data_IF_512923212917
#
_entry.id   IF_512923212917
#
_cell.length_a   1.000
_cell.length_b   1.000
_cell.length_c   1.000
_cell.angle_alpha   90.00
_cell.angle_beta   90.00
_cell.angle_gamma   90.00
#
_symmetry.space_group_name_H-M   'P 1'
#
loop_
_entity.id
_entity.type
_entity.pdbx_description
1 polymer ?
#
# COMPACT_ATOMS: atom_id res chain seq x y z
N UNK A 1 -57.54 -21.49 -55.47
CA UNK A 1 -56.07 -21.53 -54.45
C UNK A 1 -55.41 -20.81 -53.94
N UNK A 2 -55.88 -20.41 -52.55
CA UNK A 2 -55.54 -18.92 -51.95
C UNK A 2 -54.58 -19.54 -50.76
N UNK A 3 -53.42 -19.65 -50.50
CA UNK A 3 -52.17 -19.60 -49.48
C UNK A 3 -52.46 -18.74 -48.53
N UNK A 4 -52.94 -19.62 -47.37
CA UNK A 4 -53.14 -18.44 -45.94
C UNK A 4 -51.44 -19.13 -45.50
N UNK A 5 -50.44 -17.52 -45.31
CA UNK A 5 -49.75 -17.88 -44.21
C UNK A 5 -49.80 -17.63 -43.00
N UNK A 6 -49.26 -18.76 -42.07
CA UNK A 6 -50.02 -18.14 -40.90
C UNK A 6 -48.20 -18.35 -40.30
N UNK A 7 -48.30 -17.22 -39.66
CA UNK A 7 -47.80 -16.37 -38.66
C UNK A 7 -47.74 -17.24 -37.20
N UNK A 8 -46.57 -17.73 -36.99
CA UNK A 8 -46.81 -18.00 -35.50
C UNK A 8 -45.58 -17.57 -35.33
N UNK A 9 -46.14 -16.48 -34.39
CA UNK A 9 -45.20 -15.80 -33.17
C UNK A 9 -44.65 -16.88 -32.20
N UNK A 10 -43.64 -17.44 -32.45
CA UNK A 10 -43.04 -18.09 -31.32
C UNK A 10 -42.33 -17.25 -29.84
N UNK A 11 -43.29 -16.79 -28.78
CA UNK A 11 -42.71 -16.10 -28.09
C UNK A 11 -41.57 -17.10 -27.54
N UNK A 12 -40.02 -16.82 -27.68
CA UNK A 12 -39.10 -17.85 -27.13
C UNK A 12 -39.20 -17.33 -25.54
N UNK A 13 -39.87 -17.63 -24.32
CA UNK A 13 -39.46 -17.29 -23.14
C UNK A 13 -38.22 -17.58 -23.03
N UNK A 14 -37.07 -16.67 -22.56
CA UNK A 14 -36.04 -16.49 -22.42
C UNK A 14 -35.71 -17.24 -21.02
N UNK A 15 -34.89 -18.48 -20.52
CA UNK A 15 -35.03 -18.07 -19.38
C UNK A 15 -33.77 -17.44 -18.34
N UNK A 16 -34.10 -16.20 -18.65
CA UNK A 16 -32.78 -15.69 -17.29
C UNK A 16 -32.74 -16.85 -16.46
N UNK A 17 -31.42 -17.55 -16.74
CA UNK A 17 -31.27 -17.84 -14.94
C UNK A 17 -30.69 -17.04 -14.33
N UNK A 18 -31.13 -16.50 -13.37
CA UNK A 18 -30.12 -16.21 -12.32
C UNK A 18 -29.21 -17.05 -11.49
N UNK A 19 -28.35 -17.49 -12.37
CA UNK A 19 -27.48 -17.80 -11.20
C UNK A 19 -26.85 -17.06 -10.53
N UNK A 20 -27.17 -16.48 -9.43
CA UNK A 20 -26.63 -16.12 -8.69
C UNK A 20 -25.50 -16.28 -7.53
N UNK A 21 -24.46 -16.03 -8.79
CA UNK A 21 -23.02 -16.27 -7.90
C UNK A 21 -23.22 -15.00 -6.53
N UNK A 22 -23.74 -15.10 -5.62
CA UNK A 22 -23.36 -14.73 -4.26
C UNK A 22 -21.98 -15.02 -4.08
N UNK A 23 -20.63 -14.35 -4.84
CA UNK A 23 -19.44 -14.54 -4.31
C UNK A 23 -19.84 -13.70 -2.91
N UNK A 24 -19.74 -14.54 -1.83
CA UNK A 24 -19.21 -14.59 -0.34
C UNK A 24 -18.34 -13.38 -0.46
N UNK A 25 -18.11 -12.02 -0.87
CA UNK A 25 -16.97 -11.60 -0.64
C UNK A 25 -17.37 -11.31 1.29
N UNK A 26 -16.79 -12.44 1.83
CA UNK A 26 -16.14 -11.96 2.91
C UNK A 26 -15.79 -10.63 3.01
N UNK A 27 -16.37 -9.54 3.47
CA UNK A 27 -15.49 -8.35 4.23
C UNK A 27 -14.54 -8.53 5.15
N UNK A 28 -13.37 -9.32 5.06
CA UNK A 28 -12.24 -9.15 6.12
C UNK A 28 -11.34 -7.52 5.61
N UNK A 29 -12.75 -7.20 6.42
CA UNK A 29 -11.81 -5.33 6.97
C UNK A 29 -10.46 -6.27 7.60
N UNK A 30 -9.64 -5.89 6.96
CA UNK A 30 -8.14 -5.95 7.49
C UNK A 30 -8.16 -4.39 8.69
N UNK A 31 -9.07 -4.48 9.69
CA UNK A 31 -8.38 -3.41 10.87
C UNK A 31 -6.97 -3.09 10.47
N UNK A 32 -6.73 -2.75 9.59
CA UNK A 32 -4.91 -1.73 9.87
C UNK A 32 -5.21 -1.98 11.49
N UNK A 33 -4.68 -3.22 12.13
CA UNK A 33 -4.26 -2.79 13.46
C UNK A 33 -2.99 -1.67 13.31
N UNK A 34 -2.99 -0.81 13.64
CA UNK A 34 -2.66 0.47 13.96
C UNK A 34 -1.07 0.06 14.44
N UNK A 35 0.00 0.26 13.64
CA UNK A 35 1.01 0.03 13.91
C UNK A 35 1.22 0.37 15.61
N UNK A 36 1.95 -0.11 16.60
CA UNK A 36 1.81 0.00 17.60
C UNK A 36 2.62 1.13 17.77
N UNK A 37 1.72 2.10 18.86
CA UNK A 37 2.63 3.47 18.90
C UNK A 37 4.20 3.44 18.93
N UNK A 38 4.96 3.99 17.89
CA UNK A 38 6.24 4.48 18.16
C UNK A 38 6.85 4.46 19.35
N UNK A 39 7.38 3.55 20.13
CA UNK A 39 7.90 4.24 21.43
C UNK A 39 8.48 5.67 21.72
N UNK A 40 7.37 6.70 22.38
CA UNK A 40 8.17 7.77 22.60
C UNK A 40 8.95 7.72 23.50
N UNK A 41 9.82 6.79 23.86
CA UNK A 41 11.00 7.14 24.79
C UNK A 41 12.18 7.84 24.03
N UNK A 42 12.04 9.45 23.96
CA UNK A 42 12.96 10.36 23.96
C UNK A 42 12.87 10.14 25.98
N UNK A 43 14.74 9.92 25.94
CA UNK A 43 14.54 9.93 27.58
C UNK A 43 14.52 11.38 28.07
N UNK A 44 13.67 11.88 29.22
CA UNK A 44 14.02 12.78 29.86
C UNK A 44 14.77 13.61 30.62
N UNK A 45 16.12 12.90 29.72
CA UNK A 45 17.51 13.80 30.36
C UNK A 45 17.76 14.39 28.84
N UNK A 46 17.92 16.02 28.95
CA UNK A 46 18.92 16.84 27.91
C UNK A 46 20.22 16.26 27.76
N UNK A 47 20.51 15.68 26.57
CA UNK A 47 22.25 15.20 26.25
C UNK A 47 23.23 16.12 26.50
N UNK A 48 22.94 17.48 26.85
CA UNK A 48 23.92 18.04 27.99
C UNK A 48 24.24 17.88 28.91
N UNK A 49 23.33 17.26 29.75
CA UNK A 49 23.85 16.76 31.07
C UNK A 49 24.29 15.04 31.34
N UNK A 50 24.18 15.17 29.89
CA UNK A 50 24.66 13.25 29.71
C UNK A 50 26.20 12.91 29.79
N UNK A 51 26.87 12.19 31.12
CA UNK A 51 28.43 12.35 30.55
C UNK A 51 28.55 11.13 29.56
N UNK A 52 29.94 11.18 29.16
CA UNK A 52 30.65 10.64 28.16
C UNK A 52 29.64 9.21 27.60
N UNK A 53 30.03 8.50 28.69
CA UNK A 53 29.64 6.79 28.78
C UNK A 53 28.36 7.05 28.47
N UNK A 54 27.59 7.54 29.53
CA UNK A 54 26.03 8.20 28.93
C UNK A 54 25.81 7.78 27.80
N UNK A 55 26.22 9.13 27.14
CA UNK A 55 25.83 9.38 25.75
C UNK A 55 26.23 8.66 24.71
N UNK A 56 27.01 7.72 24.88
CA UNK A 56 27.32 6.27 24.22
C UNK A 56 26.67 4.97 23.95
N UNK A 57 26.07 5.20 25.06
CA UNK A 57 24.70 4.23 25.39
C UNK A 57 23.40 5.05 24.83
N UNK A 58 23.05 6.17 25.00
CA UNK A 58 22.15 6.79 24.34
C UNK A 58 22.31 6.70 23.05
N UNK A 59 23.70 7.05 22.12
CA UNK A 59 23.63 7.12 20.39
C UNK A 59 23.22 5.50 20.51
N UNK A 60 23.29 4.78 20.91
CA UNK A 60 23.38 2.89 20.53
C UNK A 60 21.32 3.24 20.78
N UNK A 61 20.87 3.57 21.64
CA UNK A 61 20.01 3.19 22.00
C UNK A 61 18.98 4.34 21.00
N UNK A 62 19.21 5.26 20.74
CA UNK A 62 18.86 6.38 20.08
C UNK A 62 18.98 5.78 18.28
N UNK A 63 20.28 4.92 18.17
CA UNK A 63 20.23 4.87 16.68
C UNK A 63 19.55 3.69 16.22
N UNK A 64 19.16 2.86 17.45
CA UNK A 64 18.38 1.83 17.19
C UNK A 64 16.91 2.50 16.90
N UNK A 65 15.97 3.17 17.67
CA UNK A 65 15.13 4.33 17.55
C UNK A 65 14.94 5.04 16.18
N UNK A 66 15.75 5.31 15.88
CA UNK A 66 15.53 6.09 14.04
C UNK A 66 15.45 4.37 13.56
N UNK A 67 16.04 3.30 13.49
CA UNK A 67 16.30 2.30 12.51
C UNK A 67 15.02 1.75 12.97
N UNK A 68 14.01 1.72 14.31
CA UNK A 68 12.91 1.22 14.07
C UNK A 68 11.73 2.25 13.25
N UNK A 69 12.03 3.18 13.71
CA UNK A 69 10.84 4.46 12.96
C UNK A 69 11.11 4.14 12.03
N UNK A 70 12.25 4.16 10.86
CA UNK A 70 12.57 3.71 9.23
C UNK A 70 11.84 2.62 8.82
N UNK A 71 11.78 1.51 9.67
CA UNK A 71 10.88 0.38 9.86
C UNK A 71 9.44 0.63 9.66
N UNK A 72 9.24 1.30 10.59
CA UNK A 72 7.74 1.67 10.66
C UNK A 72 6.96 2.70 9.20
N UNK A 73 7.65 3.70 8.92
CA UNK A 73 7.70 4.48 7.60
C UNK A 73 7.33 3.44 6.48
N UNK A 74 8.43 2.31 6.45
CA UNK A 74 8.60 1.32 5.44
C UNK A 74 7.03 0.40 5.10
N UNK A 75 6.49 0.10 6.35
CA UNK A 75 5.43 -0.17 6.52
C UNK A 75 4.44 0.37 6.43
N UNK A 76 4.43 1.60 6.76
CA UNK A 76 3.14 2.63 6.81
C UNK A 76 3.17 2.97 5.01
N UNK A 77 3.74 3.32 4.60
CA UNK A 77 4.20 3.23 2.89
C UNK A 77 3.55 2.06 1.80
N UNK A 78 3.68 1.09 2.64
CA UNK A 78 3.21 0.49 1.73
C UNK A 78 1.69 -0.01 2.37
N UNK A 79 1.02 0.32 3.40
CA UNK A 79 -0.19 0.17 3.60
C UNK A 79 -0.80 1.21 2.95
N UNK A 80 -0.33 2.60 2.77
CA UNK A 80 -1.50 3.73 1.87
C UNK A 80 -1.05 3.34 0.82
N UNK A 81 -0.45 2.31 0.08
CA UNK A 81 -0.08 1.84 -1.12
C UNK A 81 -1.01 0.53 -1.49
N UNK A 82 -1.71 0.12 -0.19
CA UNK A 82 -2.56 -0.91 -0.91
C UNK A 82 -3.93 -0.51 -0.23
N UNK A 83 -4.28 0.53 0.51
CA UNK A 83 -5.64 1.51 0.80
C UNK A 83 -5.60 2.32 -0.94
N UNK A 84 -4.74 2.91 -1.22
CA UNK A 84 -4.74 3.43 -2.82
C UNK A 84 -5.51 2.38 -4.04
N UNK A 85 -4.98 0.87 -3.68
CA UNK A 85 -5.83 0.02 -4.97
C UNK A 85 -6.59 -0.39 -4.43
N UNK A 86 -6.68 -0.45 -3.03
CA UNK A 86 -8.75 -0.88 -2.70
C UNK A 86 -9.42 0.21 -2.88
N UNK A 87 -9.11 1.53 -2.76
CA UNK A 87 -10.18 2.78 -3.31
C UNK A 87 -10.67 2.08 -4.96
N UNK A 88 -9.58 2.28 -5.52
CA UNK A 88 -9.15 1.68 -6.94
C UNK A 88 -10.54 0.75 -7.53
N UNK A 89 -9.68 -0.82 -6.59
CA UNK A 89 -11.12 -1.71 -7.02
C UNK A 89 -12.38 -1.39 -6.62
N UNK A 90 -12.56 -1.05 -5.36
CA UNK A 90 -13.92 -0.23 -4.74
C UNK A 90 -14.89 0.81 -5.86
N UNK A 91 -14.23 1.22 -6.31
CA UNK A 91 -14.92 2.03 -7.58
C UNK A 91 -15.20 2.09 -8.35
N UNK A 92 -14.61 0.64 -8.94
CA UNK A 92 -14.49 -0.46 -9.80
C UNK A 92 -15.95 -0.84 -9.84
N UNK A 93 -16.04 -1.41 -8.36
CA UNK A 93 -17.20 -2.19 -8.22
C UNK A 93 -18.49 -1.06 -8.28
N UNK A 94 -18.25 0.33 -7.66
CA UNK A 94 -19.35 0.72 -8.00
C UNK A 94 -19.81 1.23 -9.42
N UNK A 95 -18.50 1.19 -10.44
CA UNK A 95 -18.93 1.21 -11.57
C UNK A 95 -19.79 0.09 -12.19
N UNK A 96 -19.53 -1.16 -12.16
CA UNK A 96 -20.17 -2.17 -12.41
C UNK A 96 -21.22 -2.38 -12.00
N UNK A 97 -21.45 -1.79 -10.66
CA UNK A 97 -23.13 -2.11 -9.70
C UNK A 97 -24.21 -0.85 -10.40
N UNK A 98 -23.59 0.46 -10.97
CA UNK A 98 -24.33 1.19 -11.45
C UNK A 98 -24.43 0.83 -13.35
N UNK A 99 -23.68 0.23 -14.12
CA UNK A 99 -24.17 -0.60 -15.19
C UNK A 99 -25.31 -1.44 -15.17
N UNK A 100 -25.51 -2.07 -13.99
CA UNK A 100 -26.13 -3.57 -13.68
C UNK A 100 -27.56 -2.87 -13.40
N UNK A 101 -27.76 -1.97 -12.50
CA UNK A 101 -28.72 -0.23 -12.82
C UNK A 101 -29.23 -0.17 -13.41
N UNK A 102 -28.42 0.03 -14.66
CA UNK A 102 -28.68 1.02 -16.03
C UNK A 102 -29.44 0.04 -16.76
N UNK A 103 -28.92 -1.68 -16.39
CA UNK A 103 -29.34 -2.48 -17.42
C UNK A 103 -30.54 -3.17 -16.73
N UNK A 104 -31.21 -2.77 -15.62
CA UNK A 104 -32.27 -3.09 -14.90
C UNK A 104 -33.33 -2.46 -15.38
N UNK A 105 -33.30 -1.26 -15.30
CA UNK A 105 -34.10 -0.29 -15.69
C UNK A 105 -34.34 0.20 -17.00
N UNK A 106 -33.64 -0.45 -18.19
CA UNK A 106 -33.77 -0.66 -19.43
C UNK A 106 -34.62 -1.63 -19.55
N UNK A 107 -34.46 -2.39 -18.84
CA UNK A 107 -35.54 -3.96 -19.01
C UNK A 107 -36.76 -3.62 -18.31
N UNK A 108 -36.88 -3.16 -17.28
CA UNK A 108 -37.80 -2.37 -16.84
C UNK A 108 -38.61 -1.32 -17.66
N UNK A 109 -38.33 -0.30 -18.50
CA UNK A 109 -38.85 0.07 -19.66
C UNK A 109 -39.46 -0.20 -20.58
N UNK A 110 -38.96 -1.42 -20.81
CA UNK A 110 -39.39 -2.55 -22.24
C UNK A 110 -40.17 -2.96 -21.68
N UNK A 111 -40.43 -3.82 -20.33
CA UNK A 111 -41.41 -4.64 -19.92
C UNK A 111 -42.49 -3.41 -19.67
N UNK A 112 -42.75 -2.47 -19.08
CA UNK A 112 -43.56 -1.58 -18.99
C UNK A 112 -44.17 -1.15 -20.00
N UNK A 113 -43.59 -0.77 -21.06
CA UNK A 113 -43.93 -0.29 -22.60
C UNK A 113 -44.69 -2.24 -23.17
N UNK A 114 -44.18 -3.25 -22.92
CA UNK A 114 -44.90 -4.55 -23.72
C UNK A 114 -46.48 -4.30 -22.86
N UNK A 115 -46.49 -3.81 -21.43
CA UNK A 115 -47.37 -4.14 -20.51
C UNK A 115 -48.83 -3.37 -21.00
N UNK A 116 -48.02 -1.74 -21.34
CA UNK A 116 -49.06 -0.79 -22.01
C UNK A 116 -49.74 -1.12 -23.21
N UNK A 117 -48.71 -1.79 -24.25
CA UNK A 117 -49.66 -2.43 -25.49
C UNK A 117 -50.35 -3.30 -25.47
N UNK A 118 -50.14 -4.44 -24.38
CA UNK A 118 -50.91 -5.74 -23.74
C UNK A 118 -52.42 -5.15 -23.74
N UNK A 119 -52.18 -4.11 -22.77
CA UNK A 119 -53.56 -3.87 -21.89
C UNK A 119 -54.63 -3.19 -23.16
N UNK A 120 -53.85 -2.01 -24.19
CA UNK A 120 -54.17 -1.37 -25.20
C UNK A 120 -54.97 -2.29 -26.09
N UNK A 121 -54.48 -3.11 -26.35
CA UNK A 121 -54.97 -4.44 -26.82
C UNK A 121 -56.34 -5.16 -26.34
N UNK A 122 -55.69 -5.22 -25.11
CA UNK A 122 -57.58 -5.43 -24.74
C UNK A 122 -58.30 -5.24 -24.67
N UNK A 123 -58.00 -3.96 -24.18
CA UNK A 123 -59.45 -2.73 -24.00
C UNK A 123 -59.72 -2.64 -25.45
N UNK A 124 -59.26 -2.55 -26.19
CA UNK A 124 -59.37 -2.10 -27.69
C UNK A 124 -60.62 -3.78 -28.31
N UNK A 125 -60.06 -4.68 -28.12
CA UNK A 125 -61.09 -5.84 -28.10
C UNK A 125 -62.06 -5.91 -27.19
N UNK A 126 -61.73 -5.28 -26.03
CA UNK A 126 -63.27 -5.04 -25.23
C UNK A 126 -64.28 -4.15 -25.76
N UNK A 127 -63.91 -2.68 -26.52
CA UNK A 127 -64.56 -2.24 -27.48
C UNK A 127 -65.11 -2.68 -28.33
N UNK A 128 -64.41 -3.58 -29.18
CA UNK A 128 -65.28 -4.20 -30.07
C UNK A 128 -66.34 -5.12 -30.19
N UNK A 129 -66.02 -5.89 -29.02
CA UNK A 129 -67.10 -7.04 -28.43
C UNK A 129 -68.06 -6.04 -27.76
N UNK A 130 -68.22 -4.85 -27.54
CA UNK A 130 -69.37 -4.24 -26.68
C UNK A 130 -69.63 -3.49 -28.08
N UNK A 131 -69.35 -2.75 -28.69
CA UNK A 131 -69.91 -2.15 -30.43
C UNK A 131 -70.37 -3.04 -30.96
N UNK A 132 -69.88 -4.37 -31.40
CA UNK A 132 -70.22 -5.25 -32.14
C UNK A 132 -71.23 -6.12 -31.73
N UNK A 133 -71.35 -6.08 -30.61
CA UNK A 133 -72.61 -6.97 -29.54
C UNK A 133 -74.03 -5.96 -30.04
N UNK A 134 -73.74 -4.99 -29.71
CA UNK A 134 -74.97 -3.89 -29.86
C UNK A 134 -75.84 -4.00 -30.77
N UNK A 135 -75.08 -4.34 -32.19
CA UNK A 135 -75.43 -4.01 -33.52
C UNK A 135 -75.97 -5.76 -33.91
N UNK A 136 -75.12 -6.84 -33.35
CA UNK A 136 -75.22 -8.36 -33.59
C UNK A 136 -76.72 -8.27 -33.11
N UNK A 137 -77.22 -8.93 -33.66
CA UNK A 137 -78.90 -9.58 -33.33
C UNK A 137 -78.77 -10.28 -32.07
N UNK A 138 -79.07 -10.49 -30.96
CA UNK A 138 -78.80 -11.02 -29.91
C UNK A 138 -78.69 -12.62 -30.11
N UNK A 139 -78.69 -12.71 -29.46
CA UNK A 139 -78.63 -14.62 -29.38
C UNK A 139 -80.17 -14.87 -29.59
N UNK A 140 -81.12 -14.37 -28.89
CA UNK A 140 -82.69 -14.14 -28.80
C UNK A 140 -83.07 -13.71 -30.08
N UNK A 141 -82.67 -13.03 -30.96
CA UNK A 141 -83.13 -12.85 -32.29
C UNK A 141 -82.61 -13.32 -33.09
N UNK A 142 -81.58 -14.03 -32.98
CA UNK A 142 -80.93 -15.02 -34.21
C UNK A 142 -81.69 -16.05 -33.86
N UNK A 143 -81.89 -16.71 -32.66
CA UNK A 143 -82.83 -17.87 -32.25
C UNK A 143 -84.23 -17.75 -32.75
N UNK A 144 -85.28 -16.73 -33.34
CA UNK A 144 -86.25 -16.05 -33.23
C UNK A 144 -86.46 -15.76 -34.57
N UNK A 145 -85.47 -15.40 -35.11
CA UNK A 145 -85.63 -14.86 -36.86
C UNK A 145 -84.97 -15.73 -37.68
N UNK A 146 -83.53 -16.52 -37.23
CA UNK A 146 -83.10 -17.74 -38.42
C UNK A 146 -83.64 -19.28 -38.01
N UNK A 147 -84.16 -19.63 -39.40
CA UNK A 147 -84.77 -20.77 -40.19
C UNK A 147 -83.73 -21.50 -40.02
N UNK A 148 -82.24 -21.37 -40.47
CA UNK A 148 -81.21 -21.57 -40.64
C UNK A 148 -80.24 -22.23 -39.87
N UNK A 149 -80.15 -23.44 -39.71
CA UNK A 149 -78.88 -23.55 -38.69
C UNK A 149 -77.91 -23.58 -39.07
N UNK A 150 -77.73 -22.87 -40.13
CA UNK A 150 -75.90 -22.41 -40.66
C UNK A 150 -75.48 -21.60 -39.94
N UNK A 151 -76.69 -20.63 -39.69
CA UNK A 151 -76.36 -19.13 -39.37
C UNK A 151 -76.10 -19.27 -37.63
N UNK A 152 -77.16 -20.17 -37.03
CA UNK A 152 -76.51 -20.31 -35.65
C UNK A 152 -75.57 -20.69 -35.18
N UNK A 153 -75.00 -22.07 -35.85
CA UNK A 153 -73.64 -22.73 -35.99
C UNK A 153 -72.16 -21.02 -35.88
N UNK A 154 -72.93 -20.46 -36.92
CA UNK A 154 -71.79 -19.59 -37.41
C UNK A 154 -71.52 -18.44 -36.09
N UNK A 155 -73.03 -17.89 -35.58
CA UNK A 155 -72.78 -17.37 -34.21
C UNK A 155 -72.36 -17.58 -32.96
N UNK A 156 -72.49 -18.97 -32.95
CA UNK A 156 -72.05 -19.43 -31.95
C UNK A 156 -70.64 -19.97 -32.10
N UNK A 157 -70.13 -19.86 -33.25
CA UNK A 157 -68.23 -20.11 -33.44
C UNK A 157 -67.88 -18.85 -32.98
N UNK A 158 -68.15 -17.91 -33.97
CA UNK A 158 -67.94 -16.46 -33.29
C UNK A 158 -67.87 -15.97 -32.08
N UNK A 159 -68.92 -16.32 -31.46
CA UNK A 159 -68.83 -16.29 -29.69
C UNK A 159 -67.94 -17.14 -28.88
N UNK A 160 -67.86 -18.31 -28.99
CA UNK A 160 -66.63 -18.85 -28.40
C UNK A 160 -65.24 -18.58 -29.29
N UNK A 161 -65.26 -18.34 -30.41
CA UNK A 161 -63.60 -17.14 -30.86
C UNK A 161 -63.47 -15.95 -30.11
N UNK A 162 -64.21 -15.04 -29.93
CA UNK A 162 -63.76 -14.23 -29.05
C UNK A 162 -64.22 -14.33 -27.71
N UNK A 163 -64.58 -15.08 -27.07
CA UNK A 163 -64.40 -15.57 -25.99
C UNK A 163 -63.03 -16.18 -25.58
N UNK A 164 -62.60 -17.32 -26.39
CA UNK A 164 -61.33 -17.32 -26.28
C UNK A 164 -60.11 -16.82 -26.69
N UNK A 165 -60.53 -15.85 -27.31
CA UNK A 165 -59.33 -14.79 -27.56
C UNK A 165 -59.77 -13.60 -26.67
N UNK A 166 -60.26 -13.13 -25.81
CA UNK A 166 -60.17 -12.52 -25.14
C UNK A 166 -59.68 -13.04 -23.69
N UNK A 167 -60.34 -14.51 -23.55
CA UNK A 167 -59.25 -14.85 -22.22
C UNK A 167 -57.96 -14.89 -22.48
N UNK A 168 -57.14 -15.54 -23.50
CA UNK A 168 -56.17 -15.15 -23.85
C UNK A 168 -55.17 -13.74 -24.21
N UNK A 169 -56.06 -12.71 -24.24
CA UNK A 169 -55.76 -11.38 -24.07
C UNK A 169 -55.41 -10.94 -22.55
N UNK A 170 -56.59 -11.46 -22.19
CA UNK A 170 -56.24 -10.93 -20.49
C UNK A 170 -55.38 -12.14 -19.60
N UNK A 171 -54.93 -13.18 -19.84
CA UNK A 171 -53.62 -13.98 -19.01
C UNK A 171 -52.71 -13.32 -19.72
N UNK A 172 -52.74 -12.96 -21.37
CA UNK A 172 -51.69 -12.06 -21.66
C UNK A 172 -51.11 -10.96 -20.74
N UNK A 173 -52.68 -9.71 -20.31
CA UNK A 173 -52.18 -8.49 -19.23
C UNK A 173 -51.54 -9.27 -18.34
N UNK A 174 -51.93 -9.88 -17.67
CA UNK A 174 -51.80 -10.66 -16.60
C UNK A 174 -49.94 -10.95 -16.53
N UNK A 175 -49.55 -11.72 -16.98
CA UNK A 175 -48.48 -11.81 -17.41
C UNK A 175 -47.35 -10.78 -17.73
N UNK A 176 -47.60 -9.85 -18.35
CA UNK A 176 -46.99 -8.75 -18.60
C UNK A 176 -46.96 -8.16 -17.47
N UNK A 177 -47.94 -7.49 -16.68
CA UNK A 177 -47.96 -7.27 -15.04
C UNK A 177 -46.94 -7.54 -14.09
N UNK A 178 -46.73 -9.07 -13.71
CA UNK A 178 -46.22 -9.87 -13.35
C UNK A 178 -44.83 -9.59 -14.21
N UNK A 179 -44.18 -9.29 -15.08
CA UNK A 179 -43.21 -9.08 -15.48
C UNK A 179 -42.44 -8.13 -15.53
N UNK A 180 -43.39 -6.57 -15.32
CA UNK A 180 -42.87 -5.59 -14.81
C UNK A 180 -42.77 -5.41 -13.35
N UNK A 181 -43.55 -6.24 -12.33
CA UNK A 181 -43.62 -6.27 -11.24
C UNK A 181 -41.97 -7.05 -10.88
N UNK A 182 -41.21 -8.03 -11.39
CA UNK A 182 -40.61 -9.22 -11.48
C UNK A 182 -39.19 -8.14 -11.72
N UNK A 183 -39.67 -7.26 -12.74
CA UNK A 183 -38.34 -5.86 -13.26
C UNK A 183 -37.69 -4.91 -12.32
N UNK A 184 -39.33 -4.27 -11.93
CA UNK A 184 -39.11 -3.73 -10.30
C UNK A 184 -38.66 -4.34 -9.48
N UNK A 185 -38.76 -5.16 -9.17
CA UNK A 185 -38.27 -5.74 -7.85
C UNK A 185 -36.68 -6.19 -7.84
N UNK A 186 -35.85 -6.42 -9.37
CA UNK A 186 -34.71 -6.44 -10.02
C UNK A 186 -33.90 -4.94 -10.10
N UNK A 187 -35.11 -3.89 -9.91
CA UNK A 187 -34.36 -2.47 -9.93
C UNK A 187 -34.20 -2.53 -8.51
N UNK A 188 -35.07 -2.54 -7.41
CA UNK A 188 -34.80 -2.52 -6.08
C UNK A 188 -33.55 -3.02 -5.51
N UNK A 189 -33.18 -4.11 -5.93
CA UNK A 189 -32.14 -5.01 -5.72
C UNK A 189 -30.89 -4.47 -6.12
N UNK A 190 -30.77 -3.93 -7.23
CA UNK A 190 -29.85 -3.63 -7.85
C UNK A 190 -29.32 -1.85 -7.54
N UNK A 191 -30.10 -1.58 -6.82
CA UNK A 191 -30.71 -0.01 -6.38
C UNK A 191 -29.95 -0.16 -4.92
N UNK A 192 -29.64 -1.86 -4.12
CA UNK A 192 -29.21 -1.67 -2.62
C UNK A 192 -27.79 -1.94 -3.19
N UNK A 193 -27.30 -2.94 -3.81
CA UNK A 193 -25.95 -3.28 -4.44
C UNK A 193 -25.36 -2.09 -4.78
N UNK A 194 -25.63 -0.78 -5.55
CA UNK A 194 -25.08 0.33 -5.87
C UNK A 194 -24.96 1.03 -4.42
N UNK A 195 -25.89 0.97 -3.11
CA UNK A 195 -25.85 1.61 -2.13
C UNK A 195 -24.90 0.95 -1.46
N UNK A 196 -24.53 -0.39 -1.06
CA UNK A 196 -23.54 -1.52 -0.59
C UNK A 196 -22.43 -0.53 -1.25
N UNK A 197 -22.30 -0.58 -2.06
CA UNK A 197 -21.26 -0.97 -2.92
C UNK A 197 -20.21 1.21 -2.80
N UNK A 198 -20.84 1.54 -3.06
CA UNK A 198 -20.74 3.46 -2.91
C UNK A 198 -20.43 3.40 -0.72
N UNK A 199 -21.16 2.58 0.28
CA UNK A 199 -20.68 2.32 1.38
C UNK A 199 -18.67 1.52 1.39
N UNK A 200 -18.55 0.70 0.85
CA UNK A 200 -17.55 0.23 0.73
C UNK A 200 -16.68 0.93 0.11
N UNK A 201 -16.94 1.64 -1.10
CA UNK A 201 -15.73 2.56 -1.60
C UNK A 201 -15.37 4.06 -0.52
N UNK A 202 -16.32 4.58 0.00
CA UNK A 202 -16.34 5.45 1.25
C UNK A 202 -15.44 4.49 2.57
N UNK A 203 -15.42 3.85 2.62
CA UNK A 203 -14.70 3.02 3.70
C UNK A 203 -13.37 3.17 3.63
N UNK A 204 -13.08 2.72 1.82
CA UNK A 204 -11.88 2.44 1.82
C UNK A 204 -11.38 3.75 1.60
N UNK A 205 -11.87 4.62 1.24
CA UNK A 205 -10.98 6.13 1.30
C UNK A 205 -10.90 6.24 2.41
N UNK A 206 -11.74 6.25 3.87
CA UNK A 206 -11.24 6.50 4.78
C UNK A 206 -9.95 5.97 5.31
N UNK A 207 -9.70 4.45 5.17
CA UNK A 207 -8.62 4.04 4.94
C UNK A 207 -7.70 3.90 4.71
N UNK A 208 -7.61 4.98 3.29
CA UNK A 208 -6.32 5.40 2.64
C UNK A 208 -6.04 6.65 3.49
N UNK A 209 -7.05 7.30 3.66
CA UNK A 209 -6.79 8.95 4.27
C UNK A 209 -6.24 8.54 5.99
N UNK A 210 -6.67 7.78 6.71
CA UNK A 210 -6.00 7.54 7.60
C UNK A 210 -4.36 7.01 7.58
N UNK A 211 -4.59 5.73 6.63
CA UNK A 211 -2.82 5.55 6.21
C UNK A 211 -2.05 6.32 5.82
N UNK A 212 -2.60 7.50 5.27
CA UNK A 212 -1.40 8.44 4.51
C UNK A 212 -1.19 9.69 6.18
N UNK A 213 -1.96 10.04 6.62
CA UNK A 213 -1.93 10.11 8.11
C UNK A 213 -0.42 9.29 9.04
N UNK A 214 -0.76 7.90 8.88
CA UNK A 214 0.02 7.40 9.57
C UNK A 214 1.41 7.16 8.79
N UNK A 215 1.51 7.20 7.65
CA UNK A 215 3.07 7.79 6.93
C UNK A 215 3.33 8.86 7.75
N UNK A 216 2.62 10.58 7.46
CA UNK A 216 2.69 10.96 7.97
C UNK A 216 3.72 11.58 9.66
N UNK A 217 2.87 10.60 10.10
CA UNK A 217 3.42 10.63 11.99
C UNK A 217 4.23 9.70 12.00
N UNK A 218 4.57 9.15 11.29
CA UNK A 218 6.09 8.09 11.42
C UNK A 218 7.07 8.62 10.51
N UNK A 219 6.65 9.52 9.89
CA UNK A 219 7.62 10.75 9.44
C UNK A 219 8.66 11.44 10.41
N UNK A 220 7.38 11.79 10.78
CA UNK A 220 7.69 12.67 12.07
C UNK A 220 8.63 12.10 12.88
N UNK A 221 8.41 10.80 13.54
CA UNK A 221 9.03 9.88 14.40
C UNK A 221 10.55 10.04 13.81
N UNK A 222 10.49 9.51 12.52
CA UNK A 222 11.93 9.59 12.14
C UNK A 222 12.85 10.87 12.14
N UNK A 223 11.90 12.40 11.87
CA UNK A 223 12.81 13.44 11.98
C UNK A 223 13.24 13.81 13.85
N UNK A 224 12.37 13.10 14.48
CA UNK A 224 12.48 13.38 15.92
C UNK A 224 13.57 12.88 16.67
N UNK A 225 13.49 11.39 16.34
CA UNK A 225 15.04 9.99 16.51
C UNK A 225 16.05 10.64 15.60
N UNK A 226 16.23 11.15 14.55
CA UNK A 226 17.24 12.04 14.38
C UNK A 226 17.52 13.20 14.74
N UNK A 227 16.83 14.01 14.73
CA UNK A 227 17.24 15.26 15.88
C UNK A 227 18.29 14.60 17.53
N UNK A 228 17.47 13.73 17.93
CA UNK A 228 18.16 13.28 19.19
C UNK A 228 19.23 12.69 18.66
N UNK A 229 19.32 12.03 17.62
CA UNK A 229 20.73 11.57 17.36
C UNK A 229 21.81 12.87 17.17
N UNK A 230 21.42 13.53 16.58
CA UNK A 230 22.04 14.78 16.08
C UNK A 230 22.58 15.34 17.82
N UNK A 231 21.84 15.39 18.16
CA UNK A 231 22.18 16.35 19.65
C UNK A 231 22.86 15.29 20.48
N UNK A 232 22.84 14.33 20.72
CA UNK A 232 23.66 13.02 21.35
C UNK A 232 25.28 13.19 20.55
N UNK A 233 25.57 13.50 19.50
CA UNK A 233 26.77 13.71 18.95
C UNK A 233 27.31 14.77 19.12
N UNK A 234 26.52 15.97 18.93
CA UNK A 234 26.82 17.43 19.24
C UNK A 234 27.26 17.77 20.84
N UNK A 235 26.79 16.87 21.92
CA UNK A 235 26.97 16.86 23.26
C UNK A 235 28.07 16.03 23.43
N UNK A 236 28.76 14.83 22.86
CA UNK A 236 29.58 13.83 22.87
C UNK A 236 31.16 14.74 22.31
N UNK A 237 30.94 15.96 21.35
CA UNK A 237 31.84 16.87 20.95
C UNK A 237 32.19 18.07 21.76
N UNK A 238 31.59 18.07 22.76
CA UNK A 238 31.82 19.45 23.86
C UNK A 238 32.65 18.72 25.55
N UNK A 239 32.93 17.47 25.61
CA UNK A 239 33.27 17.33 26.75
C UNK A 239 34.75 16.45 26.45
N UNK A 240 35.09 16.52 25.37
CA UNK A 240 36.77 16.00 24.74
C UNK A 240 37.85 16.83 24.52
N UNK A 241 37.58 18.16 25.59
CA UNK A 241 38.41 19.29 24.65
C UNK A 241 39.40 19.22 25.70
N UNK A 242 40.00 18.51 26.40
CA UNK A 242 41.63 18.50 27.26
C UNK A 242 42.63 18.60 26.51
N UNK A 243 42.47 17.88 24.92
CA UNK A 243 43.57 18.08 24.12
C UNK A 243 43.07 18.74 22.84
N UNK A 244 42.10 19.09 22.73
CA UNK A 244 41.65 20.06 21.66
C UNK A 244 42.27 21.03 21.01
N UNK A 245 42.75 21.79 22.26
CA UNK A 245 43.54 22.97 22.16
C UNK A 245 45.06 22.58 21.63
N UNK A 246 45.49 21.86 21.50
CA UNK A 246 46.66 20.88 21.14
C UNK A 246 46.29 21.18 19.62
N UNK A 247 45.35 20.10 19.12
CA UNK A 247 44.88 19.65 18.01
C UNK A 247 45.04 20.76 17.06
N UNK A 248 43.81 21.78 17.88
CA UNK A 248 43.36 23.15 16.87
C UNK A 248 44.67 23.75 16.10
N UNK A 249 45.66 23.61 16.48
CA UNK A 249 47.00 24.35 15.93
C UNK A 249 47.23 23.75 14.91
N UNK A 250 47.60 22.37 14.50
CA UNK A 250 48.29 21.40 13.52
C UNK A 250 47.48 20.31 12.93
N UNK A 251 46.46 20.13 13.55
CA UNK A 251 44.78 19.31 12.85
C UNK A 251 43.98 20.52 12.07
N UNK A 252 44.16 18.55 11.02
CA UNK A 252 43.32 19.17 9.33
C UNK A 252 41.51 18.83 10.29
N UNK A 253 40.63 19.09 9.85
CA UNK A 253 39.22 18.69 9.78
C UNK A 253 38.98 17.62 10.52
N UNK A 254 39.55 15.99 9.84
CA UNK A 254 39.31 15.09 10.20
C UNK A 254 39.97 14.88 11.45
N UNK A 255 41.59 14.88 11.60
CA UNK A 255 41.88 14.98 13.60
C UNK A 255 41.10 16.11 14.39
N UNK A 256 40.34 17.05 13.99
CA UNK A 256 39.27 18.02 14.83
C UNK A 256 38.27 16.65 14.98
N UNK A 257 37.87 15.92 14.21
CA UNK A 257 36.69 15.36 14.02
C UNK A 257 36.68 14.45 15.00
N UNK A 258 38.07 13.16 14.96
CA UNK A 258 38.39 12.40 15.76
C UNK A 258 38.62 12.05 17.32
N UNK A 259 39.22 13.61 17.37
CA UNK A 259 39.68 13.98 18.59
C UNK A 259 37.95 14.14 19.45
N UNK A 260 37.56 14.73 18.79
CA UNK A 260 35.61 15.23 19.05
C UNK A 260 35.24 13.76 19.51
N UNK A 261 35.63 12.84 18.38
CA UNK A 261 34.52 11.50 18.74
C UNK A 261 35.51 10.98 19.79
N UNK A 262 36.60 10.83 20.84
CA UNK A 262 36.96 10.88 21.51
C UNK A 262 38.58 10.04 21.98
N UNK A 263 38.96 9.66 20.39
CA UNK A 263 40.59 9.23 19.97
C UNK A 263 41.48 10.60 20.59
N UNK A 264 42.94 9.97 21.32
CA UNK A 264 43.09 10.82 21.74
C UNK A 264 44.76 10.46 21.90
N UNK A 265 45.90 11.22 21.77
CA UNK A 265 47.27 10.34 22.05
C UNK A 265 47.96 9.72 20.31
N UNK A 266 47.93 8.18 20.83
CA UNK A 266 48.47 7.70 19.64
C UNK A 266 47.37 7.10 19.10
N UNK A 267 46.14 6.96 19.77
CA UNK A 267 45.36 6.30 19.05
C UNK A 267 44.30 7.05 18.53
N UNK A 268 44.35 8.53 18.40
CA UNK A 268 44.25 9.68 17.33
C UNK A 268 44.59 9.15 15.96
N UNK A 269 45.82 9.44 16.25
CA UNK A 269 46.86 9.05 15.17
C UNK A 269 47.00 7.86 14.17
N UNK A 270 46.78 6.73 15.02
CA UNK A 270 45.87 5.87 14.33
C UNK A 270 44.96 5.62 13.52
N UNK A 271 43.93 6.11 14.42
CA UNK A 271 42.49 6.12 13.58
C UNK A 271 42.50 7.40 12.46
N UNK A 272 43.23 7.99 12.41
CA UNK A 272 43.74 9.51 11.46
C UNK A 272 43.80 8.35 10.26
N UNK A 273 45.05 7.45 9.95
CA UNK A 273 45.75 6.61 9.53
C UNK A 273 44.87 5.77 8.92
N UNK A 274 44.02 4.91 9.47
CA UNK A 274 42.93 4.28 9.48
C UNK A 274 41.87 5.00 8.18
N UNK A 275 41.37 6.27 8.30
CA UNK A 275 40.40 6.70 8.25
C UNK A 275 40.74 7.11 6.75
N UNK A 276 42.34 7.24 6.15
CA UNK A 276 43.00 7.92 5.24
C UNK A 276 43.39 6.69 4.57
N UNK A 277 43.43 5.57 4.96
CA UNK A 277 43.74 3.96 4.21
C UNK A 277 42.61 3.85 3.73
N UNK A 278 41.22 4.14 4.66
CA UNK A 278 39.97 3.47 4.07
C UNK A 278 38.96 3.68 3.04
N UNK A 279 39.08 5.45 3.62
CA UNK A 279 38.27 6.23 2.82
C UNK A 279 39.11 7.32 1.92
N UNK A 280 40.29 8.05 2.22
CA UNK A 280 41.20 9.39 2.26
C UNK A 280 40.52 10.32 2.48
N UNK A 281 39.51 10.35 3.35
CA UNK A 281 38.95 11.26 4.76
C UNK A 281 37.29 11.65 4.04
N UNK A 282 36.85 10.55 2.65
CA UNK A 282 35.51 10.81 2.06
C UNK A 282 34.28 9.91 3.08
N UNK A 283 33.55 10.94 3.44
CA UNK A 283 32.61 11.14 4.78
C UNK A 283 31.88 9.85 3.77
N UNK A 284 31.19 9.78 2.15
CA UNK A 284 30.15 9.41 1.82
C UNK A 284 30.87 7.93 1.41
N UNK A 285 31.91 7.73 1.19
CA UNK A 285 32.32 6.09 0.60
C UNK A 285 31.29 5.13 1.06
N UNK A 286 31.03 4.80 -0.16
CA UNK A 286 30.81 3.37 -0.36
C UNK A 286 31.42 2.55 -0.91
N UNK A 287 31.79 1.40 -0.51
CA UNK A 287 32.87 0.31 -1.35
C UNK A 287 31.51 -0.43 -1.89
N UNK A 288 32.47 -1.53 -3.06
CA UNK A 288 31.90 -2.04 -4.04
C UNK A 288 31.33 -3.70 -2.75
N UNK A 289 32.15 -3.49 -1.75
CA UNK A 289 31.68 -4.56 -0.58
C UNK A 289 30.62 -4.42 0.07
N UNK A 290 30.10 -3.02 0.36
CA UNK A 290 29.21 -2.38 0.70
C UNK A 290 29.95 -1.72 2.27
N UNK A 291 31.13 -1.30 2.45
CA UNK A 291 31.59 -1.14 3.56
C UNK A 291 30.90 1.03 3.49
N UNK A 292 30.63 1.57 4.35
CA UNK A 292 30.61 2.53 5.09
C UNK A 292 31.25 3.71 5.64
N UNK A 293 31.38 5.00 4.94
CA UNK A 293 31.94 6.17 5.76
C UNK A 293 33.57 6.11 5.72
N UNK A 294 34.09 7.21 6.61
CA UNK A 294 34.83 7.33 6.82
C UNK A 294 35.85 5.70 6.98
N UNK A 295 35.33 5.13 8.14
CA UNK A 295 35.93 3.99 8.44
C UNK A 295 35.86 2.89 7.64
N UNK A 296 35.19 2.95 6.73
CA UNK A 296 34.24 1.68 6.10
C UNK A 296 33.94 0.84 6.62
N UNK A 297 32.57 0.86 7.50
CA UNK A 297 32.31 0.14 8.69
C UNK A 297 31.43 -0.84 7.56
N UNK A 298 31.83 -2.19 7.26
CA UNK A 298 31.17 -3.20 6.82
C UNK A 298 29.68 -3.60 6.85
N UNK A 299 28.23 -3.36 5.74
CA UNK A 299 27.13 -3.71 5.68
C UNK A 299 27.22 -4.95 6.16
N UNK A 300 27.80 -6.40 5.94
CA UNK A 300 27.90 -7.64 5.37
C UNK A 300 27.99 -8.12 7.23
N UNK A 301 28.93 -7.17 7.85
CA UNK A 301 29.63 -7.93 9.07
C UNK A 301 28.90 -7.65 10.43
N UNK A 302 28.51 -6.47 10.07
CA UNK A 302 27.56 -5.45 11.35
C UNK A 302 26.02 -4.48 11.25
N UNK A 303 25.24 -5.10 9.86
CA UNK A 303 23.73 -5.28 10.01
C UNK A 303 23.25 -5.65 10.94
N UNK A 304 23.48 -6.90 11.59
CA UNK A 304 22.77 -7.40 12.58
C UNK A 304 22.53 -7.04 14.22
N UNK A 305 23.67 -5.73 14.48
CA UNK A 305 23.52 -4.73 15.70
C UNK A 305 22.72 -3.70 15.63
N UNK A 306 22.42 -3.65 17.31
CA UNK A 306 21.85 -2.91 17.69
C UNK A 306 21.70 -1.22 16.74
N UNK A 307 23.40 -0.68 16.53
CA UNK A 307 23.92 0.52 16.75
C UNK A 307 24.01 0.35 14.93
N UNK A 308 23.78 -0.47 14.37
CA UNK A 308 23.64 -0.16 12.40
C UNK A 308 22.72 0.57 12.31
N UNK A 309 23.00 1.57 11.44
CA UNK A 309 21.82 2.41 10.93
C UNK A 309 22.81 2.69 9.56
N UNK A 310 22.97 2.41 8.41
CA UNK A 310 22.99 2.97 7.14
C UNK A 310 23.15 4.00 6.57
N UNK A 311 22.31 4.99 7.07
CA UNK A 311 21.79 6.64 6.91
C UNK A 311 23.22 7.02 8.15
N UNK A 312 23.18 6.83 9.12
CA UNK A 312 23.93 7.61 10.14
C UNK A 312 25.40 6.96 9.65
N UNK A 313 25.96 5.60 9.42
CA UNK A 313 27.20 5.36 9.36
C UNK A 313 27.55 6.33 8.18
N UNK A 314 26.77 7.08 7.32
CA UNK A 314 27.35 8.13 6.31
C UNK A 314 27.18 9.26 6.51
N UNK A 315 27.52 9.23 7.99
CA UNK A 315 27.55 10.76 8.71
C UNK A 315 28.75 10.69 9.43
N UNK A 316 29.99 11.46 9.26
CA UNK A 316 31.41 11.71 9.89
C UNK A 316 31.24 11.55 10.98
N UNK A 317 30.11 11.78 12.25
CA UNK A 317 30.29 12.09 13.23
C UNK A 317 29.66 10.39 13.97
N UNK A 318 29.03 9.98 13.28
CA UNK A 318 28.18 8.85 13.78
C UNK A 318 29.66 7.83 13.61
N UNK A 319 29.56 7.59 12.31
CA UNK A 319 30.77 7.03 11.75
C UNK A 319 32.23 6.70 12.83
N UNK A 320 32.77 7.49 12.97
CA UNK A 320 33.82 7.93 13.84
C UNK A 320 33.45 7.36 15.41
N UNK A 321 31.99 7.87 16.22
CA UNK A 321 31.64 7.25 17.12
C UNK A 321 31.78 5.45 17.11
N UNK A 322 31.12 5.19 16.01
CA UNK A 322 31.17 3.68 15.76
C UNK A 322 32.37 2.83 15.49
N UNK A 323 33.29 3.47 14.91
CA UNK A 323 34.62 3.28 15.27
C UNK A 323 35.49 3.30 16.39
N UNK A 324 34.80 4.31 17.34
CA UNK A 324 36.04 4.42 18.79
C UNK A 324 35.47 3.03 19.49
N UNK A 325 33.98 2.86 19.80
CA UNK A 325 33.17 1.53 20.09
C UNK A 325 33.90 0.44 19.44
N UNK A 326 33.91 0.14 18.45
CA UNK A 326 34.53 -1.13 17.47
C UNK A 326 35.75 -1.44 17.82
N UNK A 327 36.80 -0.27 17.95
CA UNK A 327 38.23 -0.01 18.18
C UNK A 327 38.65 -0.39 19.77
N UNK A 328 37.24 -0.16 20.64
CA UNK A 328 37.59 -0.36 22.27
C UNK A 328 38.51 1.04 22.76
N UNK A 329 38.18 1.78 22.07
CA UNK A 329 38.34 3.32 22.26
C UNK A 329 40.09 3.42 21.67
N UNK A 330 40.05 2.82 20.81
CA UNK A 330 41.49 2.74 20.14
C UNK A 330 42.28 1.90 20.20
N UNK A 331 41.97 0.77 21.01
CA UNK A 331 43.43 -0.05 21.89
C UNK A 331 43.34 -1.22 20.54
N UNK A 332 42.35 -1.74 19.99
CA UNK A 332 41.74 -2.47 18.96
C UNK A 332 41.54 -2.42 17.71
N UNK A 333 42.57 -2.61 16.64
CA UNK A 333 42.09 -2.13 14.93
C UNK A 333 42.27 -3.36 14.19
N UNK A 334 41.35 -4.67 15.07
CA UNK A 334 41.52 -6.04 14.57
C UNK A 334 40.02 -5.91 13.55
N UNK A 335 39.36 -4.92 13.45
CA UNK A 335 38.17 -4.79 12.71
C UNK A 335 38.49 -4.87 11.44
N UNK A 336 39.85 -3.69 11.25
CA UNK A 336 40.71 -3.06 10.03
C UNK A 336 41.72 -4.13 10.31
N UNK A 337 41.93 -5.00 10.30
CA UNK A 337 43.40 -5.98 10.10
C UNK A 337 44.74 -5.56 10.61
N UNK A 338 44.67 -5.15 11.56
CA UNK A 338 45.86 -4.21 12.54
C UNK A 338 45.68 -4.87 14.05
N UNK A 339 46.61 -5.30 14.46
CA UNK A 339 46.90 -5.59 16.30
C UNK A 339 46.74 -4.40 16.75
N UNK A 340 46.96 -4.14 17.88
CA UNK A 340 46.98 -3.00 19.03
C UNK A 340 48.08 -2.42 19.13
N UNK A 341 49.13 -2.81 18.32
CA UNK A 341 50.48 -1.73 18.38
C UNK A 341 50.80 -1.60 16.83
N UNK A 342 49.27 -1.68 15.68
CA UNK A 342 49.80 -0.59 14.47
C UNK A 342 49.95 -1.99 13.72
N UNK A 343 50.53 -3.59 13.68
CA UNK A 343 51.18 -4.68 12.97
C UNK A 343 49.90 -5.10 12.52
N UNK A 344 50.18 -5.83 11.23
CA UNK A 344 49.32 -6.55 10.57
C UNK A 344 48.61 -7.63 11.82
N UNK A 345 47.25 -8.08 11.62
CA UNK A 345 46.93 -9.16 12.59
C UNK A 345 46.95 -10.18 11.47
N UNK A 346 47.46 -11.30 11.24
CA UNK A 346 47.31 -12.40 10.62
C UNK A 346 46.12 -13.28 10.36
N UNK A 347 45.42 -12.85 11.87
CA UNK A 347 44.49 -13.82 11.98
C UNK A 347 42.90 -12.96 11.34
N UNK A 348 43.00 -11.65 11.12
CA UNK A 348 41.97 -10.88 10.24
C UNK A 348 41.89 -11.40 8.81
N UNK A 349 42.91 -11.77 8.19
CA UNK A 349 42.79 -12.14 6.77
C UNK A 349 43.25 -13.43 6.55
N UNK A 350 42.75 -14.35 7.65
CA UNK A 350 42.46 -15.96 7.61
C UNK A 350 41.24 -16.15 7.04
N UNK A 351 41.25 -17.10 5.51
CA UNK A 351 40.03 -17.19 4.76
C UNK A 351 39.88 -16.01 4.07
N UNK A 352 40.44 -14.87 3.83
CA UNK A 352 39.78 -13.51 3.14
C UNK A 352 40.36 -13.72 1.38
N UNK A 353 41.00 -14.50 1.02
CA UNK A 353 41.38 -15.14 -0.45
C UNK A 353 42.39 -14.32 -0.43
N UNK A 354 43.06 -13.08 0.31
CA UNK A 354 43.98 -12.37 -0.26
C UNK A 354 45.98 -12.64 -0.42
N UNK A 355 46.71 -12.44 -0.79
CA UNK A 355 47.70 -12.32 -1.35
C UNK A 355 48.82 -12.39 -0.20
N UNK A 356 49.67 -12.48 0.18
CA UNK A 356 50.55 -11.61 1.28
C UNK A 356 50.68 -10.62 1.00
N UNK A 357 51.05 -10.26 -0.58
CA UNK A 357 51.76 -8.85 -0.88
C UNK A 357 50.17 -7.80 -0.89
N UNK A 358 49.00 -7.75 -0.99
CA UNK A 358 47.99 -7.26 -0.91
C UNK A 358 47.99 -7.22 0.08
N UNK A 359 48.02 -7.63 1.23
CA UNK A 359 48.16 -8.27 2.54
C UNK A 359 49.16 -6.56 2.93
N UNK A 360 50.58 -7.02 2.43
CA UNK A 360 51.77 -6.21 2.49
C UNK A 360 51.39 -4.51 2.17
N UNK A 361 50.54 -4.99 1.10
CA UNK A 361 50.19 -3.22 0.43
C UNK A 361 49.23 -2.37 1.38
N UNK A 362 48.04 -3.21 2.13
CA UNK A 362 47.70 -2.40 3.30
C UNK A 362 48.27 -2.14 4.26
N UNK A 363 49.49 -2.59 4.75
CA UNK A 363 50.16 -2.02 5.67
C UNK A 363 51.10 -1.04 5.26
N UNK A 364 51.34 -1.06 4.23
CA UNK A 364 52.79 0.36 3.67
C UNK A 364 51.97 1.35 3.60
N UNK A 365 50.49 1.14 3.15
CA UNK A 365 49.41 2.63 2.77
C UNK A 365 48.98 2.84 4.55
N UNK A 366 48.51 2.10 5.18
CA UNK A 366 48.71 2.27 6.70
C UNK A 366 49.88 3.40 7.17
N UNK A 367 50.88 2.61 7.13
CA UNK A 367 52.54 3.10 7.74
C UNK A 367 52.89 4.57 6.98
N UNK A 368 52.47 4.75 5.64
CA UNK A 368 52.53 5.88 5.27
C UNK A 368 51.61 6.88 5.62
N UNK A 369 50.70 6.81 5.28
CA UNK A 369 49.36 7.71 6.45
C UNK A 369 49.95 8.24 7.91
N UNK A 370 50.12 7.03 8.44
CA UNK A 370 50.41 7.50 9.81
C UNK A 370 51.63 7.86 10.23
N UNK A 371 52.47 8.03 9.04
CA UNK A 371 53.66 8.77 9.14
C UNK A 371 53.30 10.14 8.61
N UNK A 372 52.63 10.65 7.87
CA UNK A 372 51.66 12.00 7.72
C UNK A 372 51.12 12.32 8.41
N UNK A 373 50.63 12.11 9.90
CA UNK A 373 49.80 12.44 10.17
C UNK A 373 50.39 13.88 10.94
N UNK A 374 49.30 14.75 10.53
CA UNK A 374 49.42 16.50 10.60
C UNK A 374 49.99 16.76 11.91
N UNK A 375 49.35 16.24 12.77
CA UNK A 375 50.34 16.46 14.49
C UNK A 375 51.23 15.35 15.23
N UNK A 376 52.04 15.48 14.19
CA UNK A 376 53.28 14.68 15.06
C UNK A 376 53.81 15.39 16.25
N UNK A 377 54.34 14.12 17.27
CA UNK A 377 54.86 15.07 18.06
C UNK A 377 56.28 15.57 17.44
N UNK A 378 57.12 16.75 18.31
CA UNK A 378 58.22 17.52 17.31
C UNK A 378 59.13 16.65 17.59
N UNK A 379 59.33 15.71 18.38
CA UNK A 379 60.29 15.07 18.10
C UNK A 379 60.45 13.64 17.41
N UNK A 380 59.82 13.55 16.64
CA UNK A 380 59.38 12.56 15.71
C UNK A 380 59.53 13.39 14.21
N UNK A 381 59.74 14.55 14.44
CA UNK A 381 59.96 15.55 13.02
C UNK A 381 61.16 15.26 12.75
#
# INVERSE_FOLDING_TARGET
>A
MKTLWRWTVAITAIPVALTGVLSSAQASSPVASVPAAVPAAVPGSTPSSLSYPQIRTELVTASRALTDAQEVVTAARSDSTAATIAVAEANKDVASAADTLAQALRVLGLTSSSATVAQQQLDERARTMYIGGGDAPGLSDVLLTSTDTGSLTQALADREFLKTTSRTAATGVEASQRAVAEAEASVDAREADVALARATADAAEMNRVAAEEAVDDALDAVDDARSYVQQLLQASSRDNSRDYRKIERCGDWLTKLLARAGFDGENLREAWAIVMRESGGNEDAISVTNDLGLFQINTFAWSGQDWFNRELLLTREYNAQVALMLSQGGKSWYAWGLDGQGRLNPGAYVNSGWSDEQIKGLLDRYLRWYKSYPCRPAYEA
#
